data_IF_689886975516
#
_entry.id   IF_689886975516
#
_cell.length_a   1.000
_cell.length_b   1.000
_cell.length_c   1.000
_cell.angle_alpha   90.00
_cell.angle_beta   90.00
_cell.angle_gamma   90.00
#
_symmetry.space_group_name_H-M   'P 1'
#
loop_
_entity.id
_entity.type
_entity.pdbx_description
1 polymer ?
#
# COMPACT_ATOMS: atom_id res chain seq x y z
N UNK A 1 3.85 1.73 2.02
CA UNK A 1 4.99 1.75 0.84
C UNK A 1 5.00 0.23 -0.07
N UNK A 2 4.06 -0.24 -0.10
CA UNK A 2 4.12 -1.42 -1.07
C UNK A 2 4.66 -1.73 -2.20
N UNK A 3 5.11 -0.66 -2.61
CA UNK A 3 5.34 -0.43 -3.80
C UNK A 3 7.24 -0.36 -4.03
N UNK A 4 7.45 -0.90 -2.40
CA UNK A 4 9.06 -0.70 -2.38
C UNK A 4 9.46 -1.97 -1.69
N UNK A 5 11.09 -2.19 -1.36
CA UNK A 5 11.52 -3.77 -1.26
C UNK A 5 11.30 -3.97 0.10
N UNK A 6 11.35 -3.04 1.11
CA UNK A 6 10.76 -4.11 2.52
C UNK A 6 9.14 -4.38 2.24
N UNK A 7 8.22 -3.08 2.05
CA UNK A 7 7.29 -2.62 1.63
C UNK A 7 6.40 -3.92 1.01
N UNK A 8 6.93 -5.25 0.06
CA UNK A 8 6.85 -6.08 -0.32
C UNK A 8 6.94 -7.45 -0.05
N UNK A 9 7.65 -7.35 0.86
CA UNK A 9 7.72 -8.72 2.28
C UNK A 9 7.15 -8.26 3.22
N UNK A 10 6.78 -6.60 4.01
CA UNK A 10 6.21 -6.70 5.14
C UNK A 10 4.33 -7.37 4.43
N UNK A 11 4.05 -6.87 2.99
CA UNK A 11 2.47 -7.20 2.75
C UNK A 11 2.28 -8.75 2.18
N UNK A 12 3.41 -9.39 1.78
CA UNK A 12 3.67 -10.94 2.08
C UNK A 12 3.50 -11.28 3.51
N UNK A 13 4.00 -10.94 4.12
CA UNK A 13 4.17 -11.33 6.23
C UNK A 13 2.60 -11.50 6.24
N UNK A 14 2.01 -9.97 6.06
CA UNK A 14 0.44 -10.03 6.49
C UNK A 14 -0.27 -10.57 5.65
N UNK A 15 -0.57 -10.81 4.59
CA UNK A 15 -1.19 -11.93 3.81
C UNK A 15 -1.32 -13.22 4.44
N UNK A 16 0.07 -13.84 4.85
CA UNK A 16 0.53 -15.30 5.36
C UNK A 16 -0.14 -15.56 7.03
N UNK A 17 0.53 -14.36 7.25
CA UNK A 17 0.49 -14.53 9.02
C UNK A 17 -1.58 -13.53 9.40
N UNK A 18 -2.06 -13.38 8.57
CA UNK A 18 -3.45 -12.89 8.90
C UNK A 18 -4.32 -12.96 8.29
N UNK A 19 -5.70 -13.21 8.25
CA UNK A 19 -7.12 -12.99 7.16
C UNK A 19 -7.55 -11.90 7.27
N UNK A 20 -6.75 -10.66 7.62
CA UNK A 20 -7.18 -9.24 7.19
C UNK A 20 -7.23 -8.74 5.51
N UNK A 21 -8.01 -7.88 5.57
CA UNK A 21 -7.75 -6.73 3.91
C UNK A 21 -6.68 -6.01 4.58
N UNK A 22 -5.92 -6.05 3.31
CA UNK A 22 -4.35 -5.55 3.49
C UNK A 22 -5.22 -4.20 2.26
N UNK A 23 -4.69 -2.77 3.06
CA UNK A 23 -5.23 -1.65 1.99
C UNK A 23 -3.99 -0.80 2.19
N UNK A 24 -3.42 -0.67 0.65
CA UNK A 24 -2.41 0.18 0.49
C UNK A 24 -2.55 0.90 -0.27
N UNK A 25 -1.97 2.06 0.38
CA UNK A 25 -1.40 3.87 -0.10
C UNK A 25 -0.06 3.68 -1.21
N UNK A 26 -0.87 3.93 -2.46
CA UNK A 26 0.32 3.75 -3.47
C UNK A 26 0.05 5.15 -4.37
N UNK A 27 0.91 5.82 -4.69
CA UNK A 27 1.35 6.81 -6.04
C UNK A 27 0.76 6.55 -7.06
N UNK A 28 -0.55 6.51 -7.62
CA UNK A 28 -0.66 6.33 -8.73
C UNK A 28 -2.21 7.51 -9.23
N UNK A 29 -2.13 7.22 -10.78
CA UNK A 29 -3.64 7.98 -11.35
C UNK A 29 -5.07 7.55 -10.31
N UNK A 30 -5.32 5.81 -10.27
CA UNK A 30 -6.31 5.40 -9.84
C UNK A 30 -5.53 4.41 -9.64
N UNK A 31 -7.01 3.55 -8.75
CA UNK A 31 -6.66 2.74 -8.11
C UNK A 31 -6.67 1.17 -8.76
N UNK A 32 -6.72 1.17 -10.24
CA UNK A 32 -6.23 0.16 -10.98
C UNK A 32 -5.13 0.30 -11.45
N UNK A 33 -3.94 1.39 -11.25
CA UNK A 33 -3.11 1.36 -11.52
C UNK A 33 -1.81 1.60 -10.44
N UNK A 34 -2.65 1.68 -8.95
CA UNK A 34 -2.14 1.81 -7.64
C UNK A 34 -2.02 -0.22 -7.63
N UNK A 35 -2.69 -1.00 -8.31
CA UNK A 35 -3.25 -2.35 -7.72
C UNK A 35 -1.72 -3.17 -8.90
N UNK A 36 -1.95 -2.83 -9.86
CA UNK A 36 -0.87 -3.06 -10.84
C UNK A 36 0.49 -2.77 -10.49
N UNK A 37 0.70 -1.28 -10.17
CA UNK A 37 2.34 -0.94 -9.20
C UNK A 37 2.68 -2.28 -8.36
N UNK A 38 1.30 -2.84 -7.63
CA UNK A 38 1.74 -3.52 -6.12
C UNK A 38 1.81 -5.04 -6.61
N UNK A 39 1.03 -5.23 -7.32
CA UNK A 39 1.32 -6.49 -8.53
C UNK A 39 2.64 -6.63 -9.12
N UNK A 40 3.18 -5.82 -9.36
CA UNK A 40 4.41 -5.80 -10.43
C UNK A 40 5.82 -5.95 -9.50
N UNK A 41 5.29 -4.95 -8.62
CA UNK A 41 6.47 -5.28 -7.38
C UNK A 41 6.99 -6.64 -6.75
N UNK A 42 5.47 -6.97 -6.07
CA UNK A 42 5.07 -8.31 -5.84
C UNK A 42 5.99 -9.53 -6.88
N UNK A 43 5.52 -9.49 -8.23
CA UNK A 43 5.73 -10.48 -9.01
C UNK A 43 7.73 -10.16 -9.51
N UNK A 44 7.97 -9.42 -9.45
CA UNK A 44 9.38 -8.86 -9.52
C UNK A 44 10.11 -9.96 -8.39
N UNK A 45 9.71 -9.93 -6.63
CA UNK A 45 10.42 -10.34 -5.77
C UNK A 45 9.69 -11.84 -6.02
N UNK A 46 8.80 -12.61 -7.14
CA UNK A 46 8.36 -13.62 -7.44
C UNK A 46 7.61 -14.07 -5.69
N UNK A 47 6.31 -13.44 -5.08
CA UNK A 47 5.86 -13.20 -3.97
C UNK A 47 4.10 -13.33 -4.66
N UNK A 48 3.88 -12.57 -5.49
CA UNK A 48 2.36 -12.66 -6.09
C UNK A 48 1.95 -13.87 -6.09
N UNK A 49 0.46 -13.90 -5.64
CA UNK A 49 -0.28 -14.92 -5.64
C UNK A 49 -1.60 -15.11 -5.94
N UNK A 50 -2.57 -15.30 -7.07
CA UNK A 50 -3.48 -14.77 -7.35
C UNK A 50 -4.60 -15.12 -6.45
N UNK A 51 -4.44 -16.10 -5.38
CA UNK A 51 -4.84 -16.59 -4.47
C UNK A 51 -5.42 -15.39 -3.36
N UNK A 52 -4.47 -14.39 -3.10
CA UNK A 52 -4.04 -13.10 -2.01
C UNK A 52 -5.13 -11.93 -2.99
N UNK A 53 -4.54 -11.91 -4.28
CA UNK A 53 -5.67 -10.58 -4.83
C UNK A 53 -6.73 -10.11 -4.29
N UNK A 54 -7.62 -11.06 -3.86
CA UNK A 54 -8.69 -10.05 -3.65
C UNK A 54 -8.59 -9.97 -2.21
N UNK A 55 -7.43 -9.92 -1.49
CA UNK A 55 -7.60 -9.38 0.00
C UNK A 55 -6.11 -8.49 -0.05
N UNK A 56 -6.30 -7.60 -1.30
CA UNK A 56 -5.16 -6.00 -1.62
C UNK A 56 -6.16 -5.40 -1.88
N UNK A 57 -6.87 -4.38 -1.34
CA UNK A 57 -6.84 -3.52 -1.45
C UNK A 57 -6.05 -1.95 -2.28
N UNK A 58 -5.87 -1.86 -3.29
CA UNK A 58 -5.25 -0.67 -3.84
C UNK A 58 -6.09 0.57 -3.34
N UNK A 59 -5.29 1.71 -2.83
CA UNK A 59 -5.65 3.15 -2.51
C UNK A 59 -4.82 4.14 -3.36
N UNK A 60 -5.47 4.80 -4.83
CA UNK A 60 -4.55 5.69 -4.73
C UNK A 60 -4.47 7.14 -4.06
N UNK A 61 -2.67 7.32 -3.62
CA UNK A 61 -2.56 8.67 -2.59
C UNK A 61 -1.47 8.93 -2.21
N UNK A 62 -1.25 9.81 -1.76
CA UNK A 62 0.61 10.16 -0.91
C UNK A 62 0.39 10.76 0.01
N UNK A 63 1.37 10.03 1.02
CA UNK A 63 1.45 10.31 2.32
C UNK A 63 1.86 11.84 2.72
N UNK A 64 2.65 12.12 1.42
CA UNK A 64 3.01 13.58 1.92
C UNK A 64 1.97 14.90 1.51
N UNK A 65 0.47 14.11 0.89
CA UNK A 65 -0.27 15.34 0.66
C UNK A 65 -1.27 15.44 2.19
N UNK A 66 -2.40 16.66 2.05
CA UNK A 66 -3.39 16.48 3.27
C UNK A 66 -3.89 15.28 3.03
N UNK A 67 -4.66 14.50 3.92
CA UNK A 67 -5.64 13.37 4.13
C UNK A 67 -4.78 12.31 3.07
N UNK A 68 -4.01 12.29 2.93
CA UNK A 68 -3.15 11.17 1.85
C UNK A 68 -3.42 11.33 1.05
N UNK A 69 -3.76 12.67 0.19
CA UNK A 69 -4.37 12.74 -1.31
C UNK A 69 -5.97 11.89 -1.58
N UNK A 70 -6.65 11.81 -0.25
CA UNK A 70 -7.58 10.59 -0.80
C UNK A 70 -9.01 12.22 -0.27
N UNK A 71 -10.15 11.75 -1.05
CA UNK A 71 -11.78 12.25 -0.90
C UNK A 71 -11.97 12.35 0.45
N UNK A 72 -12.28 13.06 1.18
CA UNK A 72 -12.55 13.39 2.84
C UNK A 72 -13.13 12.29 3.23
N UNK A 73 -14.79 11.72 2.67
CA UNK A 73 -15.69 10.88 3.04
C UNK A 73 -14.87 8.86 3.18
N UNK A 74 -13.56 9.28 1.68
CA UNK A 74 -13.31 8.24 1.35
C UNK A 74 -11.51 7.63 3.35
N UNK A 75 -11.36 8.95 3.54
CA UNK A 75 -10.88 9.06 4.60
C UNK A 75 -10.86 8.49 5.38
N UNK A 76 -12.50 9.19 6.05
CA UNK A 76 -13.20 9.30 6.83
C UNK A 76 -13.92 7.63 7.03
N UNK A 77 -14.12 6.99 5.99
CA UNK A 77 -14.80 5.65 5.84
C UNK A 77 -13.25 5.10 6.15
N UNK A 78 -12.31 4.90 5.73
CA UNK A 78 -10.72 4.83 6.53
C UNK A 78 -10.28 4.36 7.82
N UNK A 79 -11.03 5.74 8.42
CA UNK A 79 -10.48 5.91 10.08
C UNK A 79 -11.52 5.23 10.76
N UNK A 80 -12.56 4.58 10.20
CA UNK A 80 -13.62 4.15 11.15
C UNK A 80 -13.39 2.29 10.97
N UNK A 81 -12.31 2.29 9.91
CA UNK A 81 -12.49 0.34 9.00
C UNK A 81 -11.38 0.39 9.72
N UNK A 82 -9.84 0.85 9.30
CA UNK A 82 -8.65 0.40 9.55
C UNK A 82 -8.36 0.57 11.05
N UNK A 83 -8.09 -1.12 11.39
CA UNK A 83 -8.08 -1.84 13.10
C UNK A 83 -6.39 -1.15 13.19
N UNK A 84 -5.32 -1.12 12.31
CA UNK A 84 -4.04 -1.14 12.21
C UNK A 84 -3.46 -0.40 11.26
N UNK A 85 -2.21 0.38 11.53
CA UNK A 85 -1.62 1.46 10.31
C UNK A 85 0.22 0.60 10.66
N UNK A 86 0.21 -0.06 9.44
CA UNK A 86 1.96 0.17 8.86
C UNK A 86 2.34 0.76 8.16
N UNK A 87 2.85 1.64 9.10
CA UNK A 87 3.68 3.11 8.23
C UNK A 87 5.15 2.81 7.71
N UNK A 88 4.78 2.02 6.53
CA UNK A 88 6.57 1.59 5.72
C UNK A 88 6.95 2.35 4.90
N UNK A 89 6.16 3.40 4.56
CA UNK A 89 6.54 4.49 3.73
C UNK A 89 7.38 5.58 3.61
N UNK A 90 8.05 5.72 2.81
CA UNK A 90 9.55 6.59 3.12
C UNK A 90 9.97 7.37 1.96
N UNK A 91 10.74 8.53 2.07
CA UNK A 91 11.26 8.76 0.78
C UNK A 91 13.01 8.75 1.08
N UNK A 92 14.05 7.80 0.71
CA UNK A 92 14.97 7.17 1.39
C UNK A 92 15.72 7.81 0.26
N UNK A 93 16.64 9.21 0.52
CA UNK A 93 17.44 9.95 -0.64
C UNK A 93 18.59 10.40 0.59
N UNK A 94 20.16 10.08 0.11
CA UNK A 94 20.98 10.22 1.11
C UNK A 94 21.65 11.31 1.06
N UNK A 95 21.32 12.20 -0.18
CA UNK A 95 21.70 13.55 -0.40
C UNK A 95 20.70 14.84 -0.06
N UNK A 96 19.54 14.74 -0.15
CA UNK A 96 18.55 15.63 0.26
C UNK A 96 18.90 15.84 1.61
N UNK A 97 18.48 17.26 1.93
CA UNK A 97 18.76 17.84 3.23
C UNK A 97 16.91 17.35 4.03
N UNK A 98 17.16 17.63 5.04
CA UNK A 98 16.09 17.52 6.23
C UNK A 98 15.11 18.77 5.74
#
# INVERSE_FOLDING_TARGET
GATGFLGAYLLRELLQQTRARIYCLVRAADEQQAFERIRANLEQYGMFREENAGRIQALAGDISQPLLGLAPDQYDALADTIGAIYHNAAQVNFIFPY
#
